data_IF_293030505119
#
_entry.id   IF_293030505119
#
_cell.length_a   1.000
_cell.length_b   1.000
_cell.length_c   1.000
_cell.angle_alpha   90.00
_cell.angle_beta   90.00
_cell.angle_gamma   90.00
#
_symmetry.space_group_name_H-M   'P 1'
#
loop_
_entity.id
_entity.type
_entity.pdbx_description
1 polymer ?
#
# COMPACT_ATOMS: atom_id res chain seq x y z
N UNK A 1 25.87 75.68 31.88
CA UNK A 1 24.49 75.84 31.50
C UNK A 1 24.73 75.63 30.02
N UNK A 2 23.40 74.70 29.94
CA UNK A 2 23.27 73.36 30.47
C UNK A 2 23.59 72.18 29.01
N UNK A 3 23.68 71.33 29.40
CA UNK A 3 23.81 69.82 28.31
C UNK A 3 22.66 69.52 28.21
N UNK A 4 21.99 69.26 27.08
CA UNK A 4 21.06 68.97 26.39
C UNK A 4 21.27 67.43 26.17
N UNK A 5 20.97 66.72 26.92
CA UNK A 5 20.85 65.25 26.71
C UNK A 5 19.35 65.09 25.86
N UNK A 6 19.33 64.91 24.55
CA UNK A 6 18.29 64.60 24.00
C UNK A 6 17.79 63.08 24.28
N UNK A 7 17.01 62.72 24.81
CA UNK A 7 16.40 61.37 24.92
C UNK A 7 16.35 60.69 23.80
N UNK A 8 16.53 59.73 23.86
CA UNK A 8 16.39 58.55 23.12
C UNK A 8 14.87 58.13 22.69
N UNK A 9 14.09 58.12 21.36
CA UNK A 9 12.93 57.58 21.56
C UNK A 9 12.93 55.84 22.21
N UNK A 10 12.43 55.14 22.96
CA UNK A 10 12.00 54.07 22.99
C UNK A 10 10.85 53.37 21.96
N UNK A 11 11.34 52.76 20.77
CA UNK A 11 10.84 52.23 19.89
C UNK A 11 10.26 51.42 21.00
N UNK A 12 8.88 51.72 21.51
CA UNK A 12 8.15 49.57 21.85
C UNK A 12 7.38 48.97 20.60
N UNK A 13 8.51 48.29 20.49
CA UNK A 13 8.11 47.08 19.60
C UNK A 13 6.61 45.99 19.92
N UNK A 14 5.76 46.28 19.20
CA UNK A 14 4.30 46.03 19.40
C UNK A 14 4.55 44.65 19.43
N UNK A 15 4.98 43.89 20.43
CA UNK A 15 5.01 41.91 20.18
C UNK A 15 3.76 41.68 20.56
N UNK A 16 3.33 40.90 19.02
CA UNK A 16 2.23 40.27 19.14
C UNK A 16 2.29 39.03 19.93
N UNK A 17 2.17 38.87 20.62
CA UNK A 17 1.41 37.18 21.83
C UNK A 17 0.83 36.17 20.17
N UNK A 18 1.23 35.29 19.51
CA UNK A 18 -0.20 34.82 18.83
C UNK A 18 -0.34 33.65 19.89
N UNK A 19 -1.27 33.14 19.81
CA UNK A 19 -2.25 32.03 20.71
C UNK A 19 -1.56 30.89 19.95
N UNK A 20 -0.80 30.33 20.59
CA UNK A 20 -0.68 28.91 20.46
C UNK A 20 -2.04 27.80 20.22
N UNK A 21 -0.84 26.47 19.21
CA UNK A 21 -1.88 25.28 19.68
C UNK A 21 -2.07 24.69 20.93
N UNK A 22 -3.62 24.41 21.31
CA UNK A 22 -3.72 23.72 22.61
C UNK A 22 -3.49 22.37 22.80
N UNK A 23 -3.71 21.56 23.85
CA UNK A 23 -3.04 20.60 24.11
C UNK A 23 -4.51 19.48 23.72
N UNK A 24 -5.78 20.46 24.07
CA UNK A 24 -7.02 19.91 23.70
C UNK A 24 -7.24 19.73 22.66
N UNK A 25 -6.58 20.73 21.31
CA UNK A 25 -6.77 20.97 19.92
C UNK A 25 -6.26 19.23 19.41
N UNK A 26 -4.84 19.40 20.02
CA UNK A 26 -4.19 17.58 19.46
C UNK A 26 -4.82 16.72 20.08
N UNK A 27 -5.38 16.58 20.98
CA UNK A 27 -6.34 15.10 21.74
C UNK A 27 -7.46 15.24 20.38
N UNK A 28 -8.43 16.32 19.79
CA UNK A 28 -9.10 16.06 18.95
C UNK A 28 -8.78 15.88 17.96
N UNK A 29 -7.68 16.32 17.32
CA UNK A 29 -6.75 15.94 16.32
C UNK A 29 -6.34 14.14 16.35
N UNK A 30 -5.82 13.34 17.47
CA UNK A 30 -5.47 12.78 17.50
C UNK A 30 -6.85 11.35 17.10
N UNK A 31 -8.19 11.84 17.87
CA UNK A 31 -9.71 11.45 18.30
C UNK A 31 -10.18 10.63 17.02
N UNK A 32 -9.86 12.33 16.11
CA UNK A 32 -10.34 11.62 14.44
C UNK A 32 -9.43 11.06 13.64
N UNK A 33 -8.48 11.16 13.84
CA UNK A 33 -7.82 9.89 13.17
C UNK A 33 -7.32 8.83 13.74
N UNK A 34 -7.63 8.57 14.35
CA UNK A 34 -7.66 7.19 15.02
C UNK A 34 -8.94 6.74 14.05
N UNK A 35 -10.55 7.11 14.18
CA UNK A 35 -11.52 6.57 13.38
C UNK A 35 -11.50 6.85 12.28
N UNK A 36 -10.32 7.70 11.29
CA UNK A 36 -10.02 7.88 10.20
C UNK A 36 -9.61 6.51 10.04
N UNK A 37 -8.72 6.07 10.53
CA UNK A 37 -7.69 4.58 10.49
C UNK A 37 -8.49 3.45 10.66
N UNK A 38 -9.25 3.57 11.46
CA UNK A 38 -10.09 2.45 11.48
C UNK A 38 -10.91 1.96 10.76
N UNK A 39 -11.80 3.23 9.50
CA UNK A 39 -12.44 2.87 8.71
C UNK A 39 -11.58 2.51 7.26
N UNK A 40 -10.33 3.23 7.20
CA UNK A 40 -9.99 2.96 5.94
C UNK A 40 -8.63 1.59 6.34
N UNK A 41 -7.94 1.31 7.38
CA UNK A 41 -7.48 -0.05 7.23
C UNK A 41 -8.44 -1.40 6.84
N UNK A 42 -9.38 -1.24 7.44
CA UNK A 42 -10.41 -2.42 7.00
C UNK A 42 -10.59 -2.80 5.09
N UNK A 43 -10.24 -1.23 4.69
CA UNK A 43 -11.07 -1.40 3.15
C UNK A 43 -9.66 -1.44 2.26
N UNK A 44 -8.34 -0.94 3.01
CA UNK A 44 -6.78 -1.53 2.51
C UNK A 44 -7.03 -3.08 2.74
N UNK A 45 -6.99 -3.99 3.87
CA UNK A 45 -6.94 -5.00 4.20
C UNK A 45 -7.48 -5.57 2.93
N UNK A 46 -8.54 -5.64 3.11
CA UNK A 46 -9.40 -6.07 2.10
C UNK A 46 -9.13 -6.27 0.54
N UNK A 47 -8.48 -5.29 0.07
CA UNK A 47 -7.92 -5.30 -0.93
C UNK A 47 -6.86 -6.37 -1.50
N UNK A 48 -6.01 -6.53 -0.43
CA UNK A 48 -4.93 -7.16 -0.92
C UNK A 48 -4.96 -8.52 -0.96
N UNK A 49 -5.83 -9.28 -0.28
CA UNK A 49 -6.45 -10.24 -0.70
C UNK A 49 -6.97 -10.50 -1.99
N UNK A 50 -8.29 -9.36 -2.58
CA UNK A 50 -8.70 -9.69 -3.74
C UNK A 50 -7.68 -9.95 -4.98
N UNK A 51 -6.46 -9.08 -4.41
CA UNK A 51 -5.16 -8.99 -5.28
C UNK A 51 -4.58 -10.23 -5.65
N UNK A 52 -4.35 -10.83 -4.44
CA UNK A 52 -3.77 -11.95 -4.39
C UNK A 52 -4.69 -13.07 -4.85
N UNK A 53 -5.58 -13.10 -5.12
CA UNK A 53 -6.73 -14.44 -5.35
C UNK A 53 -7.20 -14.21 -7.32
N UNK A 54 -7.19 -12.58 -7.11
CA UNK A 54 -7.04 -12.32 -8.80
C UNK A 54 -5.81 -13.01 -9.51
N UNK A 55 -4.40 -12.37 -8.84
CA UNK A 55 -3.31 -13.15 -9.09
C UNK A 55 -3.11 -14.20 -9.67
N UNK A 56 -3.55 -15.13 -8.06
CA UNK A 56 -3.22 -16.75 -8.56
C UNK A 56 -4.14 -17.28 -9.57
N UNK A 57 -5.77 -17.03 -10.14
CA UNK A 57 -6.68 -17.21 -10.98
C UNK A 57 -6.07 -16.78 -12.51
N UNK A 58 -4.75 -15.69 -12.39
CA UNK A 58 -4.13 -15.55 -13.68
C UNK A 58 -3.01 -16.25 -14.06
N UNK A 59 -2.46 -17.06 -12.77
CA UNK A 59 -1.66 -17.77 -13.03
C UNK A 59 -1.71 -19.37 -13.51
N UNK A 60 -3.38 -19.64 -12.81
CA UNK A 60 -4.22 -21.34 -13.14
C UNK A 60 -4.51 -20.80 -14.64
N UNK A 61 -4.78 -19.78 -15.22
CA UNK A 61 -5.46 -19.37 -16.39
C UNK A 61 -3.32 -20.08 -17.45
N UNK A 62 -2.99 -19.44 -16.82
CA UNK A 62 -1.44 -19.51 -17.55
C UNK A 62 -1.23 -20.47 -17.85
N UNK A 63 -1.34 -21.40 -16.46
CA UNK A 63 -0.90 -23.21 -16.46
C UNK A 63 -1.72 -23.61 -17.68
N UNK A 64 -2.96 -23.57 -17.77
CA UNK A 64 -4.24 -23.91 -18.57
C UNK A 64 -4.09 -24.00 -20.42
N UNK A 65 -3.31 -22.36 -20.29
CA UNK A 65 -3.20 -22.45 -21.56
C UNK A 65 -2.06 -22.92 -22.07
N UNK A 66 -1.08 -23.28 -21.13
CA UNK A 66 0.21 -24.01 -21.08
C UNK A 66 -0.52 -25.84 -21.89
N UNK A 67 -0.92 -26.43 -20.80
CA UNK A 67 -1.63 -27.75 -21.12
C UNK A 67 -2.24 -27.86 -22.22
N UNK A 68 -3.24 -26.98 -22.72
CA UNK A 68 -3.70 -26.55 -23.83
C UNK A 68 -2.70 -26.60 -24.99
N UNK A 69 -1.88 -25.56 -24.83
CA UNK A 69 -0.54 -25.49 -25.88
C UNK A 69 -0.12 -26.82 -26.39
N UNK A 70 0.43 -27.60 -25.31
CA UNK A 70 1.28 -29.27 -25.36
C UNK A 70 0.24 -29.66 -26.01
N UNK A 71 -1.08 -29.89 -25.29
CA UNK A 71 -2.08 -31.01 -26.58
C UNK A 71 -2.11 -30.70 -27.59
N UNK A 72 -2.32 -29.46 -28.02
CA UNK A 72 -2.34 -29.56 -29.21
C UNK A 72 -1.25 -29.46 -30.20
N UNK A 73 -0.07 -29.79 -29.34
CA UNK A 73 1.42 -30.17 -30.15
C UNK A 73 1.30 -31.60 -30.21
N UNK A 74 1.27 -32.06 -29.19
CA UNK A 74 1.70 -33.11 -28.64
C UNK A 74 0.56 -34.44 -28.77
N UNK A 75 -0.34 -34.09 -29.40
CA UNK A 75 -1.74 -34.95 -29.31
C UNK A 75 -2.13 -35.47 -28.12
N UNK A 76 -1.51 -35.10 -26.85
CA UNK A 76 -1.29 -35.81 -25.12
C UNK A 76 -1.69 -34.97 -24.34
N UNK A 77 -2.18 -34.44 -22.96
CA UNK A 77 -1.92 -33.82 -21.79
C UNK A 77 -0.66 -34.29 -21.45
N UNK A 78 0.06 -33.27 -21.01
CA UNK A 78 1.52 -33.29 -20.36
C UNK A 78 1.60 -33.92 -18.95
N UNK A 79 2.22 -34.43 -18.66
CA UNK A 79 2.24 -34.95 -17.28
C UNK A 79 2.78 -33.20 -16.09
N UNK A 80 2.71 -33.14 -14.96
CA UNK A 80 3.01 -32.59 -13.97
C UNK A 80 4.62 -32.08 -14.37
N UNK A 81 5.05 -33.57 -14.20
CA UNK A 81 6.58 -33.18 -14.72
C UNK A 81 6.96 -32.75 -15.75
N UNK A 82 6.35 -33.20 -16.89
CA UNK A 82 7.02 -32.42 -18.10
C UNK A 82 6.53 -31.26 -18.21
N UNK A 83 5.78 -30.49 -17.55
CA UNK A 83 5.48 -29.27 -17.80
C UNK A 83 6.62 -28.42 -16.79
N UNK A 84 7.24 -29.18 -16.11
CA UNK A 84 8.15 -28.55 -15.35
C UNK A 84 9.30 -28.45 -16.22
N UNK A 85 9.56 -29.78 -16.47
CA UNK A 85 11.08 -30.33 -16.92
C UNK A 85 11.27 -29.53 -18.31
N UNK A 86 10.46 -29.35 -19.21
CA UNK A 86 10.44 -28.69 -20.30
C UNK A 86 10.08 -27.25 -20.22
N UNK A 87 10.32 -26.69 -18.97
CA UNK A 87 10.08 -25.41 -18.92
C UNK A 87 8.97 -24.42 -19.18
N UNK A 88 7.96 -24.74 -18.91
CA UNK A 88 6.49 -24.24 -19.64
C UNK A 88 6.01 -23.78 -18.49
N UNK A 89 6.37 -24.64 -17.18
CA UNK A 89 5.70 -23.81 -16.20
C UNK A 89 7.13 -24.07 -14.91
N UNK A 90 7.07 -23.08 -14.10
CA UNK A 90 7.54 -23.36 -12.76
C UNK A 90 6.75 -24.09 -11.59
N UNK A 91 7.65 -24.83 -10.35
CA UNK A 91 7.31 -25.42 -9.64
C UNK A 91 6.02 -24.72 -8.87
N UNK A 92 6.21 -23.20 -8.66
CA UNK A 92 5.17 -22.19 -7.60
C UNK A 92 4.04 -21.73 -8.38
N UNK A 93 3.85 -22.05 -9.62
CA UNK A 93 2.98 -21.61 -10.76
C UNK A 93 2.24 -23.11 -10.52
N UNK A 94 2.82 -24.06 -10.83
CA UNK A 94 1.98 -25.73 -10.91
C UNK A 94 1.72 -25.93 -9.10
N UNK A 95 1.84 -25.18 -8.05
CA UNK A 95 1.56 -25.59 -6.81
C UNK A 95 0.20 -24.43 -6.68
N UNK A 96 0.72 -23.04 -7.37
CA UNK A 96 -0.92 -22.15 -7.71
C UNK A 96 -2.04 -22.64 -7.95
N UNK A 97 -2.01 -23.57 -9.34
CA UNK A 97 -2.81 -24.32 -10.03
C UNK A 97 -3.38 -25.96 -9.47
N UNK A 98 -2.66 -26.17 -8.81
CA UNK A 98 -2.90 -27.45 -7.70
C UNK A 98 -3.98 -27.18 -6.63
N UNK A 99 -3.53 -25.55 -5.61
CA UNK A 99 -4.83 -25.14 -5.27
C UNK A 99 -5.63 -24.44 -5.43
N UNK A 100 -5.81 -23.98 -6.76
CA UNK A 100 -7.00 -23.33 -7.68
C UNK A 100 -8.02 -24.49 -8.27
N UNK A 101 -7.45 -25.47 -8.42
CA UNK A 101 -8.57 -26.49 -8.70
C UNK A 101 -9.67 -26.80 -7.73
#
# INVERSE_FOLDING_TARGET
MIEKKVASPRKQGIWRVKKGFTLVEMLVVLLVISILVLLFVPNLANQRGIIDEKGNAAIVKVVETQIELFRLNEDRVPSKEELIAEGYVSEEQYAIYEQGK
#
